data_IF_955455428438
#
_entry.id   IF_955455428438
#
_cell.length_a   1.000
_cell.length_b   1.000
_cell.length_c   1.000
_cell.angle_alpha   90.00
_cell.angle_beta   90.00
_cell.angle_gamma   90.00
#
_symmetry.space_group_name_H-M   'P 1'
#
loop_
_entity.id
_entity.type
_entity.pdbx_description
1 polymer ?
#
# COMPACT_ATOMS: atom_id res chain seq x y z
N UNK A 1 25.54 -16.71 7.31
CA UNK A 1 24.79 -18.01 6.42
C UNK A 1 25.55 -18.35 5.55
N UNK A 2 26.80 -16.95 4.46
CA UNK A 2 27.39 -17.84 3.31
C UNK A 2 28.28 -18.50 3.53
N UNK A 3 29.22 -18.66 4.74
CA UNK A 3 30.03 -19.18 4.82
C UNK A 3 30.25 -20.48 5.43
N UNK A 4 28.78 -20.64 6.40
CA UNK A 4 28.39 -22.31 6.86
C UNK A 4 27.41 -22.96 5.29
N UNK A 5 26.88 -22.04 4.43
CA UNK A 5 26.51 -22.74 3.37
C UNK A 5 27.78 -23.78 1.89
N UNK A 6 29.33 -22.28 2.27
CA UNK A 6 30.17 -22.78 1.40
C UNK A 6 31.12 -23.49 1.96
N UNK A 7 30.95 -23.91 3.34
CA UNK A 7 31.26 -25.09 3.83
C UNK A 7 31.20 -26.38 3.40
N UNK A 8 29.33 -26.40 4.12
CA UNK A 8 28.55 -27.55 3.82
C UNK A 8 28.68 -28.12 2.05
N UNK A 9 29.02 -26.87 1.24
CA UNK A 9 28.42 -27.06 0.02
C UNK A 9 29.09 -28.24 -1.22
N UNK A 10 30.36 -28.43 -0.74
CA UNK A 10 30.89 -29.59 -0.85
C UNK A 10 31.00 -30.94 0.11
N UNK A 11 31.25 -32.12 -0.31
CA UNK A 11 31.68 -33.20 0.39
C UNK A 11 33.69 -32.84 1.24
N UNK A 12 33.78 -33.00 1.95
CA UNK A 12 35.14 -32.24 2.82
C UNK A 12 35.54 -34.22 2.28
N UNK A 13 36.70 -34.15 2.06
CA UNK A 13 37.48 -35.75 1.69
C UNK A 13 38.74 -35.73 2.57
N UNK A 14 38.53 -36.74 3.17
CA UNK A 14 39.77 -37.58 4.02
C UNK A 14 40.48 -38.33 3.33
N UNK A 15 41.82 -38.37 3.41
CA UNK A 15 42.56 -39.24 2.40
C UNK A 15 43.79 -39.75 3.55
N UNK A 16 43.76 -41.18 3.32
CA UNK A 16 45.42 -41.75 4.50
C UNK A 16 46.66 -42.31 3.44
N UNK A 17 47.34 -41.04 3.22
CA UNK A 17 48.19 -40.87 2.43
C UNK A 17 49.32 -42.63 2.29
N UNK A 18 49.16 -43.09 3.62
CA UNK A 18 49.44 -44.63 3.79
C UNK A 18 48.86 -45.63 2.92
N UNK A 19 47.78 -45.43 2.16
CA UNK A 19 47.11 -46.25 1.77
C UNK A 19 46.50 -46.01 0.12
N UNK A 20 47.28 -44.76 -0.14
CA UNK A 20 47.07 -44.31 -1.63
C UNK A 20 48.24 -44.96 -2.55
N UNK A 21 48.17 -44.90 -3.78
CA UNK A 21 49.31 -45.60 -4.24
C UNK A 21 50.94 -44.68 -4.48
N UNK A 22 51.82 -44.19 -4.18
CA UNK A 22 52.49 -43.07 -4.46
C UNK A 22 52.94 -42.38 -5.54
N UNK A 23 52.22 -42.47 -6.78
CA UNK A 23 52.20 -41.90 -7.64
C UNK A 23 50.97 -41.35 -8.14
N UNK A 24 49.82 -41.49 -7.32
CA UNK A 24 48.59 -40.54 -7.27
C UNK A 24 48.80 -38.71 -7.04
N UNK A 25 48.02 -37.93 -7.55
CA UNK A 25 47.74 -36.88 -7.32
C UNK A 25 46.63 -37.25 -6.48
N UNK A 26 46.95 -36.12 -4.92
CA UNK A 26 46.02 -35.98 -3.77
C UNK A 26 44.95 -34.58 -4.45
N UNK A 27 45.84 -34.11 -4.81
CA UNK A 27 45.01 -32.29 -4.92
C UNK A 27 44.29 -32.15 -5.88
N UNK A 28 44.03 -32.52 -7.11
CA UNK A 28 43.21 -32.72 -8.37
C UNK A 28 42.25 -33.53 -8.52
N UNK A 29 41.13 -33.42 -8.22
CA UNK A 29 40.16 -34.36 -8.51
C UNK A 29 39.23 -33.84 -9.40
N UNK A 30 38.56 -35.12 -10.59
CA UNK A 30 37.76 -34.52 -11.68
C UNK A 30 36.83 -35.85 -11.66
N UNK A 31 35.60 -35.46 -12.09
CA UNK A 31 34.40 -36.47 -12.60
C UNK A 31 34.72 -37.93 -12.79
N UNK A 32 34.53 -39.07 -12.50
CA UNK A 32 35.18 -40.42 -12.81
C UNK A 32 36.52 -40.42 -12.18
N UNK A 33 37.01 -39.77 -11.54
CA UNK A 33 38.21 -40.15 -11.16
C UNK A 33 38.40 -41.62 -10.56
N UNK A 34 39.04 -42.68 -10.61
CA UNK A 34 39.08 -43.72 -10.04
C UNK A 34 40.56 -44.00 -9.19
N UNK A 35 40.29 -44.09 -7.91
CA UNK A 35 41.52 -43.90 -6.75
C UNK A 35 42.02 -45.31 -6.61
N UNK A 36 43.58 -45.19 -6.62
CA UNK A 36 44.10 -46.57 -7.08
C UNK A 36 44.45 -46.69 -5.24
N UNK A 37 44.01 -47.65 -4.64
CA UNK A 37 44.14 -47.84 -3.25
C UNK A 37 45.05 -49.25 -3.17
N UNK A 38 46.22 -48.66 -1.79
CA UNK A 38 47.01 -50.15 -1.27
C UNK A 38 46.57 -50.37 -0.12
N UNK A 39 45.72 -51.98 0.48
CA UNK A 39 45.95 -51.93 1.86
C UNK A 39 47.17 -53.24 2.11
N UNK A 40 48.21 -52.77 2.56
CA UNK A 40 49.63 -53.19 3.27
C UNK A 40 49.25 -54.28 4.21
N UNK A 41 47.67 -53.73 5.00
CA UNK A 41 47.94 -54.74 6.39
C UNK A 41 46.33 -54.99 6.66
N UNK A 42 45.49 -55.66 5.80
CA UNK A 42 44.76 -55.79 5.30
C UNK A 42 43.51 -55.61 6.63
N UNK A 43 43.36 -54.00 7.13
CA UNK A 43 42.47 -53.78 7.92
C UNK A 43 41.39 -53.23 7.76
N UNK A 44 40.90 -53.23 6.33
CA UNK A 44 39.31 -53.08 5.63
C UNK A 44 38.95 -51.36 6.00
N UNK A 45 39.65 -50.53 6.09
CA UNK A 45 39.10 -49.41 6.35
C UNK A 45 39.18 -48.79 4.98
N UNK A 46 38.72 -47.87 4.82
CA UNK A 46 38.34 -46.68 3.38
C UNK A 46 39.43 -46.17 3.24
N UNK A 47 40.14 -45.84 2.23
CA UNK A 47 41.76 -45.03 1.79
C UNK A 47 40.91 -43.37 1.60
N UNK A 48 39.81 -43.31 1.36
CA UNK A 48 39.14 -42.11 1.06
C UNK A 48 37.68 -41.77 1.68
N UNK A 49 37.82 -41.42 2.69
CA UNK A 49 36.38 -41.23 3.27
C UNK A 49 36.07 -39.52 2.47
N UNK A 50 34.28 -39.71 2.24
CA UNK A 50 34.04 -38.33 1.69
C UNK A 50 32.55 -37.77 3.31
N UNK A 51 33.36 -37.03 3.94
CA UNK A 51 31.91 -36.22 4.69
C UNK A 51 31.51 -35.13 4.33
N UNK A 52 30.25 -34.75 4.48
CA UNK A 52 29.71 -33.51 4.30
C UNK A 52 29.44 -33.21 5.68
N UNK A 53 29.84 -31.89 5.96
CA UNK A 53 29.15 -31.28 7.60
C UNK A 53 27.50 -30.68 7.13
N UNK A 54 27.33 -30.96 8.40
CA UNK A 54 25.57 -30.59 8.23
C UNK A 54 25.47 -29.20 8.06
N UNK A 55 24.68 -28.75 7.21
CA UNK A 55 24.43 -27.60 7.23
C UNK A 55 23.27 -26.62 8.13
N UNK A 56 23.89 -26.14 8.72
CA UNK A 56 23.01 -25.25 9.96
C UNK A 56 22.13 -24.14 9.25
N UNK A 57 21.88 -24.55 7.96
CA UNK A 57 21.07 -23.39 7.71
C UNK A 57 20.10 -22.85 7.60
N UNK A 58 18.93 -23.61 8.35
CA UNK A 58 17.55 -23.15 8.53
C UNK A 58 17.73 -22.23 9.82
N UNK A 59 18.35 -22.76 11.17
CA UNK A 59 18.54 -22.17 11.62
C UNK A 59 19.28 -20.83 11.98
N UNK A 60 20.04 -20.74 11.00
CA UNK A 60 20.37 -19.15 10.92
C UNK A 60 19.52 -18.38 9.51
N UNK A 61 18.88 -19.29 9.26
CA UNK A 61 17.93 -18.18 8.42
C UNK A 61 16.76 -18.01 9.43
N UNK A 62 16.49 -18.31 9.91
CA UNK A 62 15.55 -17.76 10.99
C UNK A 62 15.52 -16.63 12.08
N UNK A 63 16.97 -16.94 12.42
CA UNK A 63 17.71 -15.73 13.27
C UNK A 63 18.03 -14.55 12.23
N UNK A 64 18.54 -14.55 11.31
CA UNK A 64 18.08 -13.65 9.88
C UNK A 64 16.78 -12.41 9.94
N UNK A 65 15.95 -13.66 9.80
CA UNK A 65 14.45 -13.20 9.18
C UNK A 65 13.95 -12.45 10.80
N UNK A 66 14.30 -12.61 12.19
CA UNK A 66 14.11 -12.20 13.56
C UNK A 66 14.61 -10.85 13.57
N UNK A 67 15.76 -10.70 13.10
CA UNK A 67 16.55 -9.47 13.34
C UNK A 67 16.09 -8.75 11.90
N UNK A 68 15.81 -8.85 11.15
CA UNK A 68 15.53 -8.21 9.72
C UNK A 68 14.12 -7.69 9.97
N UNK A 69 12.96 -8.56 10.45
CA UNK A 69 11.73 -8.04 11.03
C UNK A 69 12.29 -7.14 12.51
N UNK A 70 12.62 -7.28 13.34
CA UNK A 70 13.21 -6.34 14.45
C UNK A 70 13.88 -5.05 13.79
N UNK A 71 15.00 -5.13 13.13
CA UNK A 71 15.22 -3.87 12.43
C UNK A 71 14.16 -3.01 11.04
N UNK A 72 13.13 -3.75 11.06
CA UNK A 72 12.40 -3.04 10.27
C UNK A 72 11.25 -2.15 11.37
N UNK A 73 10.97 -2.57 12.69
CA UNK A 73 10.07 -2.46 13.86
C UNK A 73 10.84 -0.90 14.11
N UNK A 74 12.27 -0.90 14.20
CA UNK A 74 13.04 -0.35 14.84
C UNK A 74 13.46 1.10 13.67
N UNK A 75 13.69 0.70 12.65
CA UNK A 75 13.12 1.75 12.19
C UNK A 75 12.13 2.72 11.62
N UNK A 76 11.38 1.86 12.00
CA UNK A 76 9.83 2.22 11.44
C UNK A 76 9.50 2.19 10.23
N UNK A 77 10.18 1.53 9.01
CA UNK A 77 9.70 1.54 7.91
C UNK A 77 9.31 -0.04 7.83
N UNK A 78 8.48 -0.68 8.22
CA UNK A 78 7.69 -2.09 7.69
C UNK A 78 8.08 -2.73 6.69
N UNK A 79 8.20 -3.69 6.33
CA UNK A 79 8.95 -4.70 4.84
C UNK A 79 7.69 -4.44 3.95
N UNK A 80 6.42 -4.39 4.15
CA UNK A 80 5.08 -4.47 3.50
C UNK A 80 5.28 -2.98 2.31
N UNK A 81 5.98 -1.98 3.26
CA UNK A 81 5.89 -1.07 2.10
C UNK A 81 6.66 -0.97 1.52
N UNK A 82 7.70 -1.86 1.32
CA UNK A 82 8.91 -1.72 -0.01
C UNK A 82 8.27 -3.21 -1.16
N UNK A 83 7.04 -3.68 -1.06
CA UNK A 83 6.26 -4.47 -2.11
C UNK A 83 6.49 -5.74 -1.64
N UNK A 84 7.24 -6.02 -0.51
CA UNK A 84 7.36 -7.31 -0.26
C UNK A 84 5.63 -8.30 -0.53
N UNK A 85 6.35 -8.92 -1.50
CA UNK A 85 4.98 -9.85 -2.50
C UNK A 85 4.23 -11.06 -1.40
N UNK A 86 4.29 -10.86 -0.02
CA UNK A 86 3.39 -11.03 0.85
C UNK A 86 2.33 -10.63 0.72
N UNK A 87 1.85 -9.59 0.30
CA UNK A 87 0.41 -9.25 -0.18
C UNK A 87 0.07 -9.94 -0.81
N UNK A 88 0.52 -11.60 -1.23
CA UNK A 88 -0.20 -13.28 -1.40
C UNK A 88 0.25 -14.14 -0.35
N UNK A 89 0.59 -13.67 0.39
CA UNK A 89 0.97 -14.75 1.93
C UNK A 89 1.05 -14.36 3.34
N UNK A 90 0.26 -13.10 3.69
CA UNK A 90 0.00 -12.65 4.89
C UNK A 90 -1.49 -12.98 4.97
N UNK A 91 -1.92 -14.25 5.39
CA UNK A 91 -2.75 -14.80 6.10
C UNK A 91 -3.33 -13.84 7.17
N UNK A 92 -4.02 -12.96 7.13
CA UNK A 92 -4.85 -11.80 7.87
C UNK A 92 -5.13 -10.34 7.45
N UNK A 93 -4.80 -9.40 7.71
CA UNK A 93 -5.86 -8.06 7.68
C UNK A 93 -5.01 -7.49 6.17
N UNK A 94 -3.75 -7.82 5.66
CA UNK A 94 -3.53 -7.01 4.98
C UNK A 94 -3.57 -7.86 3.82
N UNK A 95 -4.87 -8.88 3.71
CA UNK A 95 -5.47 -9.45 2.44
C UNK A 95 -6.62 -8.76 1.99
N UNK A 96 -6.87 -7.87 2.78
CA UNK A 96 -8.17 -7.15 2.33
C UNK A 96 -7.26 -5.40 2.04
N UNK A 97 -7.97 -5.23 0.84
CA UNK A 97 -7.55 -3.57 0.60
C UNK A 97 -7.85 -2.19 1.45
N UNK A 98 -8.51 -2.61 2.61
CA UNK A 98 -8.87 -1.60 3.57
C UNK A 98 -7.82 -1.85 4.65
N UNK A 99 -7.55 -3.11 5.26
CA UNK A 99 -6.46 -2.83 6.12
C UNK A 99 -4.89 -3.06 5.77
N UNK A 100 -4.66 -3.26 4.61
CA UNK A 100 -3.43 -3.07 3.84
C UNK A 100 -3.56 -1.96 3.68
N UNK A 101 -4.66 -0.76 3.56
CA UNK A 101 -4.27 1.27 3.59
C UNK A 101 -4.16 1.36 5.10
N UNK A 102 -5.05 0.21 6.15
CA UNK A 102 -4.55 1.34 8.01
C UNK A 102 -3.17 0.60 7.82
N UNK A 103 -2.93 -0.39 7.53
CA UNK A 103 -1.30 -0.66 7.38
C UNK A 103 -0.16 0.42 7.00
N UNK A 104 -0.29 0.81 5.86
CA UNK A 104 0.61 1.69 4.98
C UNK A 104 0.13 2.98 5.58
N UNK A 105 -1.04 3.73 6.06
CA UNK A 105 -1.03 4.47 6.51
C UNK A 105 -0.68 4.68 8.01
N UNK A 106 -0.47 3.67 8.67
CA UNK A 106 0.34 3.39 10.25
C UNK A 106 1.81 3.46 10.14
N UNK A 107 2.39 3.38 8.84
CA UNK A 107 4.06 3.35 8.72
C UNK A 107 4.35 4.51 7.43
N UNK A 108 2.83 5.02 6.98
CA UNK A 108 3.09 6.49 6.40
C UNK A 108 3.47 7.66 7.36
N UNK A 109 2.88 7.38 9.16
CA UNK A 109 2.93 8.47 10.05
C UNK A 109 4.35 8.43 10.17
N UNK A 110 5.16 7.37 10.48
CA UNK A 110 6.49 7.56 10.72
C UNK A 110 7.31 8.45 9.87
N UNK A 111 7.07 8.13 8.18
CA UNK A 111 8.06 8.63 7.21
C UNK A 111 7.27 10.20 7.43
N UNK A 112 6.08 10.47 7.91
CA UNK A 112 5.45 12.10 8.16
C UNK A 112 6.16 12.70 9.12
N UNK A 113 5.95 11.68 10.20
CA UNK A 113 7.44 12.55 11.41
C UNK A 113 8.79 13.08 11.04
N UNK A 114 9.52 12.18 10.31
CA UNK A 114 10.69 12.64 9.60
C UNK A 114 10.71 13.69 8.40
N UNK A 115 9.60 14.06 8.16
CA UNK A 115 9.42 14.90 7.23
C UNK A 115 9.44 16.28 7.71
N UNK A 116 8.24 16.07 9.15
CA UNK A 116 7.84 17.44 9.89
C UNK A 116 9.31 17.75 10.92
N UNK A 117 10.44 16.97 11.22
CA UNK A 117 11.29 17.03 11.60
C UNK A 117 12.74 18.02 10.53
N UNK A 118 12.70 17.63 9.23
CA UNK A 118 13.28 17.84 8.37
C UNK A 118 12.46 19.57 8.53
N UNK A 119 11.37 19.48 8.42
CA UNK A 119 10.81 21.17 8.11
C UNK A 119 11.17 21.93 9.39
N UNK A 120 11.41 21.25 10.63
CA UNK A 120 11.46 22.03 11.99
C UNK A 120 13.06 22.44 12.30
N UNK A 121 13.87 21.13 11.72
CA UNK A 121 15.18 21.78 12.26
C UNK A 121 16.24 22.22 11.15
N UNK A 122 15.97 21.42 9.56
CA UNK A 122 16.60 21.75 8.68
C UNK A 122 16.21 23.55 7.78
N UNK A 123 14.22 23.55 7.26
CA UNK A 123 14.15 24.42 6.99
C UNK A 123 13.93 26.02 8.02
N UNK A 124 13.34 25.68 8.77
CA UNK A 124 13.85 26.52 10.00
C UNK A 124 15.02 27.12 10.21
N UNK A 125 15.66 26.19 10.47
CA UNK A 125 17.16 27.10 10.49
C UNK A 125 17.85 27.37 9.38
N UNK A 126 18.00 27.00 7.73
CA UNK A 126 18.18 27.81 6.88
C UNK A 126 17.99 29.18 6.38
N UNK A 127 16.04 29.10 6.63
CA UNK A 127 15.78 30.73 6.71
C UNK A 127 16.25 31.58 7.40
N UNK A 128 16.32 31.20 9.02
CA UNK A 128 16.42 31.65 10.43
C UNK A 128 18.54 32.13 9.86
N UNK A 129 19.27 31.77 9.52
CA UNK A 129 20.46 31.79 8.79
C UNK A 129 20.72 32.65 7.39
N UNK A 130 19.48 32.44 6.72
CA UNK A 130 19.48 33.43 5.65
C UNK A 130 19.12 34.74 5.87
N UNK A 131 17.93 35.13 7.22
CA UNK A 131 17.50 35.96 7.67
C UNK A 131 18.99 36.74 8.27
N UNK A 132 19.49 36.09 9.07
CA UNK A 132 21.09 36.73 9.59
C UNK A 132 21.66 36.87 9.01
N UNK A 133 21.82 36.74 7.54
CA UNK A 133 22.63 37.16 6.78
C UNK A 133 22.32 38.14 5.95
N UNK A 134 21.25 38.23 5.55
CA UNK A 134 21.09 39.64 5.11
C UNK A 134 20.71 40.31 6.58
N UNK A 135 20.84 40.33 7.13
CA UNK A 135 20.45 41.37 8.39
C UNK A 135 22.03 41.99 8.32
N UNK A 136 23.34 41.09 8.78
CA UNK A 136 24.76 41.79 8.65
C UNK A 136 25.24 42.04 7.47
N UNK A 137 24.64 41.73 5.94
CA UNK A 137 24.82 42.30 4.55
C UNK A 137 24.38 42.81 4.06
N UNK A 138 23.43 43.47 4.54
CA UNK A 138 22.54 44.22 3.86
C UNK A 138 22.43 45.62 4.24
N UNK A 139 22.26 46.85 3.65
CA UNK A 139 22.81 47.95 3.41
C UNK A 139 21.24 48.91 3.91
N UNK A 140 20.27 48.18 3.11
CA UNK A 140 18.95 48.81 3.46
C UNK A 140 18.37 48.66 5.41
N UNK A 141 18.43 49.65 5.44
CA UNK A 141 17.59 49.28 6.93
C UNK A 141 16.18 49.32 7.25
N UNK A 142 15.46 49.28 5.90
CA UNK A 142 13.97 49.41 5.57
C UNK A 142 13.55 47.42 5.80
N UNK A 143 14.38 47.20 5.44
CA UNK A 143 14.25 45.71 5.30
C UNK A 143 14.90 44.29 7.00
N UNK A 144 15.21 45.37 7.47
CA UNK A 144 15.19 44.91 9.09
C UNK A 144 14.54 44.92 9.81
N UNK A 145 13.53 43.67 9.76
CA UNK A 145 12.26 43.48 10.79
C UNK A 145 12.81 42.16 11.26
N UNK A 146 12.18 41.53 12.18
CA UNK A 146 11.92 40.39 13.10
C UNK A 146 10.84 39.85 12.36
N UNK A 147 11.65 38.18 12.59
CA UNK A 147 10.75 37.12 11.77
C UNK A 147 10.84 35.72 12.61
N UNK A 148 9.49 35.03 12.31
CA UNK A 148 9.41 34.44 13.30
C UNK A 148 8.93 33.50 12.32
N UNK A 149 10.08 32.35 11.98
CA UNK A 149 9.55 31.32 10.97
C UNK A 149 8.71 29.84 11.49
N UNK A 150 8.08 29.77 10.48
CA UNK A 150 6.89 28.70 11.00
C UNK A 150 6.86 27.69 9.92
N UNK A 151 7.50 26.53 9.46
CA UNK A 151 7.44 25.41 8.73
C UNK A 151 5.78 24.98 8.91
N UNK A 152 4.68 25.23 7.94
CA UNK A 152 3.96 24.21 7.88
C UNK A 152 3.45 23.25 6.78
N UNK A 153 4.33 23.17 6.28
CA UNK A 153 3.78 22.40 5.07
C UNK A 153 3.73 21.00 5.20
N UNK A 154 4.33 20.44 5.98
CA UNK A 154 4.34 18.76 6.52
C UNK A 154 2.59 18.88 7.21
N UNK A 155 2.67 19.33 8.13
CA UNK A 155 1.21 19.66 9.44
C UNK A 155 0.09 19.84 7.52
N UNK A 156 0.24 20.80 6.81
CA UNK A 156 -0.70 21.19 5.82
C UNK A 156 -1.33 19.60 4.67
N UNK A 157 -0.22 18.82 4.60
CA UNK A 157 -0.26 17.48 4.14
C UNK A 157 -0.89 16.61 4.68
N UNK A 158 -0.40 16.49 6.27
CA UNK A 158 -1.13 15.70 6.64
C UNK A 158 -2.99 16.08 7.01
N UNK A 159 -3.07 17.01 6.77
CA UNK A 159 -4.45 17.86 7.27
C UNK A 159 -5.09 17.42 5.73
N UNK A 160 -4.49 17.49 5.13
CA UNK A 160 -5.09 17.17 3.57
C UNK A 160 -5.28 16.00 3.16
N UNK A 161 -4.56 14.99 3.82
CA UNK A 161 -4.60 13.47 3.84
C UNK A 161 -6.41 13.05 4.39
N UNK A 162 -5.51 13.37 5.96
CA UNK A 162 -6.91 13.48 6.80
C UNK A 162 -8.00 13.89 6.38
N UNK A 163 -8.68 14.68 5.59
CA UNK A 163 -9.82 15.31 4.65
C UNK A 163 -10.00 14.51 4.37
N UNK A 164 -9.17 13.40 3.33
CA UNK A 164 -9.34 12.95 1.97
C UNK A 164 -10.07 11.71 2.47
N UNK A 165 -8.94 11.14 3.64
CA UNK A 165 -9.67 9.62 3.87
C UNK A 165 -11.52 10.22 4.56
N UNK A 166 -11.48 11.17 5.42
CA UNK A 166 -12.98 11.09 5.78
C UNK A 166 -13.19 11.91 4.61
N UNK A 167 -13.42 12.43 3.63
CA UNK A 167 -14.38 12.60 2.49
C UNK A 167 -14.63 10.88 2.00
N UNK A 168 -13.53 10.24 1.78
CA UNK A 168 -14.37 8.96 1.62
C UNK A 168 -14.83 8.22 2.22
N UNK A 169 -14.92 8.29 3.89
CA UNK A 169 -15.62 7.50 4.42
C UNK A 169 -17.28 8.13 4.41
N UNK A 170 -17.42 9.48 4.72
CA UNK A 170 -18.37 10.23 4.58
C UNK A 170 -19.33 10.21 3.25
N UNK A 171 -18.26 9.79 2.19
CA UNK A 171 -18.88 9.28 0.97
C UNK A 171 -19.62 8.04 0.66
N UNK A 172 -18.92 7.20 1.92
CA UNK A 172 -19.72 5.58 1.97
C UNK A 172 -20.18 5.77 2.68
N UNK A 173 -20.43 6.61 3.99
CA UNK A 173 -21.61 5.99 5.09
C UNK A 173 -22.82 6.64 4.00
N UNK A 174 -22.67 8.03 3.56
CA UNK A 174 -24.18 8.66 3.22
C UNK A 174 -24.44 8.17 2.00
N UNK A 175 -24.19 6.74 1.95
CA UNK A 175 -24.84 5.68 0.55
C UNK A 175 -25.98 5.00 1.13
N UNK A 176 -26.99 5.60 1.84
CA UNK A 176 -27.99 4.94 2.77
C UNK A 176 -29.23 5.86 2.22
N UNK A 177 -30.29 5.32 2.08
CA UNK A 177 -31.55 5.90 1.73
C UNK A 177 -32.19 7.18 2.27
N UNK A 178 -31.73 6.61 3.43
CA UNK A 178 -32.18 7.96 4.95
C UNK A 178 -31.56 8.93 4.54
N UNK A 179 -30.07 9.27 4.44
CA UNK A 179 -28.90 10.08 4.13
C UNK A 179 -29.63 10.73 2.73
N UNK A 180 -29.25 9.92 1.88
CA UNK A 180 -29.72 10.49 0.27
C UNK A 180 -31.73 11.62 0.59
N UNK A 181 -32.34 10.84 1.50
CA UNK A 181 -33.41 11.96 1.79
C UNK A 181 -33.57 13.26 2.44
N UNK A 182 -32.48 13.20 3.29
CA UNK A 182 -32.14 14.69 4.22
C UNK A 182 -30.90 15.23 3.41
N UNK A 183 -30.18 14.72 2.98
CA UNK A 183 -29.53 16.08 2.12
C UNK A 183 -29.88 16.24 0.49
N UNK A 184 -30.26 15.48 0.15
CA UNK A 184 -30.95 15.17 -1.75
C UNK A 184 -30.28 15.00 -2.11
N UNK A 185 -30.29 14.90 -3.65
CA UNK A 185 -29.15 15.06 -4.45
C UNK A 185 -28.12 15.96 -4.84
N UNK A 186 -28.54 17.10 -4.34
CA UNK A 186 -28.28 18.20 -4.17
C UNK A 186 -26.90 18.25 -3.46
N UNK A 187 -27.61 17.78 -2.66
CA UNK A 187 -26.12 18.20 -0.95
C UNK A 187 -25.46 16.92 -1.39
N UNK A 188 -25.42 15.18 -1.89
CA UNK A 188 -24.93 14.75 -2.32
C UNK A 188 -23.71 14.93 -3.69
N UNK A 189 -23.85 15.68 -4.33
CA UNK A 189 -23.46 16.58 -5.58
C UNK A 189 -22.41 17.31 -4.90
N UNK A 190 -22.78 18.01 -3.97
CA UNK A 190 -21.88 18.81 -3.99
C UNK A 190 -20.31 17.92 -2.87
N UNK A 191 -20.54 17.10 -2.20
CA UNK A 191 -19.70 16.19 -1.64
C UNK A 191 -18.88 15.13 -2.82
N UNK A 192 -19.58 15.02 -4.18
CA UNK A 192 -19.07 14.67 -5.42
C UNK A 192 -18.30 15.13 -5.85
N UNK A 193 -18.75 16.46 -5.86
CA UNK A 193 -17.51 17.64 -6.68
C UNK A 193 -16.61 17.70 -5.93
N UNK A 194 -16.70 17.95 -4.77
CA UNK A 194 -15.25 18.17 -4.12
C UNK A 194 -14.54 16.91 -3.67
N UNK A 195 -14.72 16.00 -4.10
CA UNK A 195 -13.98 13.95 -4.14
C UNK A 195 -13.55 14.23 -5.47
N UNK A 196 -14.05 14.92 -6.67
CA UNK A 196 -13.38 14.37 -8.04
C UNK A 196 -12.72 15.97 -8.12
N UNK A 197 -12.59 17.44 -7.48
CA UNK A 197 -11.50 18.17 -7.48
C UNK A 197 -10.37 17.98 -6.96
N UNK A 198 -10.37 17.08 -5.87
CA UNK A 198 -9.13 16.64 -5.27
C UNK A 198 -8.36 15.32 -6.37
N UNK A 199 -9.44 14.69 -7.44
CA UNK A 199 -8.28 13.91 -8.35
C UNK A 199 -8.12 14.79 -9.71
N UNK A 200 -8.22 15.80 -9.45
CA UNK A 200 -7.54 17.14 -10.41
C UNK A 200 -8.62 17.00 -11.72
N UNK A 201 -9.81 16.35 -11.94
CA UNK A 201 -10.69 16.00 -13.16
C UNK A 201 -11.64 17.47 -13.05
N UNK A 202 -12.16 18.10 -14.08
CA UNK A 202 -13.38 18.50 -14.41
C UNK A 202 -14.28 18.64 -13.60
N UNK A 203 -14.02 18.95 -12.45
CA UNK A 203 -15.70 18.90 -11.29
C UNK A 203 -16.95 19.11 -12.08
N UNK A 204 -17.06 20.30 -13.10
CA UNK A 204 -17.96 20.73 -13.75
C UNK A 204 -19.05 19.82 -15.08
N UNK A 205 -18.07 19.13 -15.32
CA UNK A 205 -18.26 17.60 -16.34
C UNK A 205 -18.87 16.66 -15.98
N UNK A 206 -18.19 16.18 -14.86
CA UNK A 206 -18.96 14.79 -13.75
C UNK A 206 -19.92 14.65 -13.15
N UNK A 207 -20.00 16.15 -12.63
CA UNK A 207 -21.22 16.08 -11.06
C UNK A 207 -22.10 17.46 -11.88
N UNK A 208 -23.19 17.51 -12.09
CA UNK A 208 -23.60 18.77 -12.47
C UNK A 208 -24.56 19.60 -11.44
N UNK A 209 -24.63 20.76 -12.25
CA UNK A 209 -24.07 22.35 -10.82
C UNK A 209 -25.97 22.19 -10.77
N UNK A 210 -25.74 22.49 -9.50
CA UNK A 210 -26.98 22.80 -8.29
C UNK A 210 -28.57 22.92 -8.94
N UNK A 211 -28.37 24.07 -9.97
CA UNK A 211 -29.40 24.49 -10.95
C UNK A 211 -29.87 23.00 -11.85
N UNK A 212 -28.97 22.63 -12.50
CA UNK A 212 -29.26 21.62 -13.30
C UNK A 212 -29.59 20.33 -12.68
N UNK A 213 -29.21 20.30 -11.61
CA UNK A 213 -30.03 18.97 -10.79
C UNK A 213 -31.61 19.47 -9.48
N UNK A 214 -31.93 20.43 -9.45
CA UNK A 214 -32.81 21.07 -9.53
C UNK A 214 -33.91 20.90 -10.56
N UNK A 215 -34.04 21.43 -11.74
CA UNK A 215 -34.44 21.19 -13.10
C UNK A 215 -34.75 19.84 -13.45
N UNK A 216 -34.00 18.91 -13.06
CA UNK A 216 -33.71 17.51 -13.45
C UNK A 216 -35.05 16.93 -12.64
N UNK A 217 -34.80 16.95 -11.34
CA UNK A 217 -35.27 16.66 -10.49
C UNK A 217 -36.79 17.18 -10.29
N UNK A 218 -37.29 18.28 -10.94
CA UNK A 218 -38.47 18.65 -11.35
C UNK A 218 -39.12 17.45 -12.38
N UNK A 219 -38.31 17.83 -13.38
CA UNK A 219 -38.73 16.88 -14.69
C UNK A 219 -39.00 15.42 -14.05
N UNK A 220 -38.16 14.98 -13.11
CA UNK A 220 -38.83 13.34 -12.80
C UNK A 220 -39.79 13.69 -12.40
N UNK A 221 -40.20 14.49 -11.03
CA UNK A 221 -41.30 14.36 -10.32
C UNK A 221 -42.46 14.80 -11.50
N UNK A 222 -42.91 15.24 -12.21
CA UNK A 222 -43.22 16.02 -13.37
C UNK A 222 -43.86 14.83 -13.86
N UNK A 223 -42.72 13.79 -14.78
CA UNK A 223 -42.72 12.35 -15.20
C UNK A 223 -43.50 11.29 -14.04
N UNK A 224 -43.13 11.45 -13.01
CA UNK A 224 -43.93 10.59 -12.14
C UNK A 224 -45.11 10.69 -12.27
N UNK A 225 -45.85 12.16 -11.81
CA UNK A 225 -46.88 12.41 -11.65
C UNK A 225 -47.85 12.22 -13.46
N UNK A 226 -47.45 11.66 -14.03
CA UNK A 226 -47.70 11.72 -15.51
C UNK A 226 -47.90 9.92 -15.42
N UNK A 227 -47.49 9.36 -14.81
CA UNK A 227 -47.40 8.04 -15.19
C UNK A 227 -48.67 6.89 -13.56
N UNK A 228 -49.15 7.77 -13.38
CA UNK A 228 -50.92 6.63 -12.12
C UNK A 228 -51.15 7.85 -11.47
N UNK A 229 -52.70 7.68 -11.89
CA UNK A 229 -52.82 6.43 -11.99
C UNK A 229 -53.76 6.00 -12.83
N UNK A 230 -53.69 5.07 -13.90
CA UNK A 230 -54.70 5.00 -14.98
C UNK A 230 -55.10 3.39 -13.82
N UNK A 231 -55.89 2.89 -13.29
CA UNK A 231 -56.45 1.75 -12.59
C UNK A 231 -56.67 2.03 -11.00
N UNK A 232 -58.22 2.56 -11.60
CA UNK A 232 -59.50 2.41 -10.65
C UNK A 232 -60.62 2.41 -11.47
N UNK A 233 -61.01 2.11 -12.09
CA UNK A 233 -62.77 1.58 -12.46
C UNK A 233 -64.04 1.72 -11.45
N UNK A 234 -65.38 2.60 -11.02
CA UNK A 234 -66.42 2.05 -11.48
C UNK A 234 -67.65 2.34 -11.86
N UNK A 235 -68.44 1.45 -13.00
CA UNK A 235 -69.58 1.58 -12.91
C UNK A 235 -70.27 2.98 -13.35
N UNK A 236 -71.22 2.67 -14.53
CA UNK A 236 -72.67 2.61 -14.32
C UNK A 236 -73.51 3.50 -14.40
N UNK A 237 -74.36 3.21 -15.53
CA UNK A 237 -75.70 4.33 -15.52
C UNK A 237 -76.68 3.93 -17.29
N UNK A 238 -77.09 3.08 -17.47
CA UNK A 238 -78.97 2.85 -17.85
C UNK A 238 -78.90 3.55 -18.58
N UNK A 239 -79.75 3.40 -19.65
CA UNK A 239 -80.99 2.62 -20.12
C UNK A 239 -81.67 2.95 -21.46
N UNK A 240 -81.76 1.89 -22.54
CA UNK A 240 -83.01 1.93 -23.03
C UNK A 240 -83.40 2.42 -24.12
N UNK A 241 -83.40 1.50 -24.83
CA UNK A 241 -84.65 1.38 -25.96
C UNK A 241 -84.65 2.08 -27.17
N UNK A 242 -84.94 1.93 -28.57
CA UNK A 242 -85.70 1.82 -29.53
C UNK A 242 -84.93 1.82 -31.08
N UNK A 243 -84.71 0.69 -31.93
CA UNK A 243 -85.80 0.18 -32.64
C UNK A 243 -85.91 0.39 -34.06
N UNK A 244 -85.66 -0.13 -35.20
CA UNK A 244 -86.18 -0.23 -36.42
C UNK A 244 -84.98 0.25 -37.26
N UNK A 245 -84.78 -0.53 -38.03
CA UNK A 245 -84.61 -0.77 -39.81
C UNK A 245 -85.00 0.14 -40.68
N UNK A 246 -84.49 1.02 -41.54
CA UNK A 246 -84.69 0.64 -43.21
C UNK A 246 -83.71 1.92 -43.51
N UNK A 247 -83.20 1.17 -45.06
CA UNK A 247 -83.32 1.12 -46.10
C UNK A 247 -82.58 0.29 -47.05
#
# INVERSE_FOLDING_TARGET
MVRNLGIASGPQTEVSVDRVDPGEDLENQFPWKVWKTRDPMGTGRPAINFYQPNPMTDILQGVYDYFFKQASEQTGIPQYIYGAEDAKGGSGAGATATGLSMLMNAATKTMQDVVFQIDGDVITQSIREHWLHVMLFDKDVKKKGDINVVARASEHLIIAEQLQLRLIETLRETNNPIDLAIMGMEGRAVLLRESIKRLKLPSGEVVPDKSTIKAKQLAMEQQQMAEGPAALNPAGGKSGEMVRVNR
#
